data_IF_402620893917
#
_entry.id   IF_402620893917
#
_cell.length_a   1.000
_cell.length_b   1.000
_cell.length_c   1.000
_cell.angle_alpha   90.00
_cell.angle_beta   90.00
_cell.angle_gamma   90.00
#
_symmetry.space_group_name_H-M   'P 1'
#
loop_
_entity.id
_entity.type
_entity.pdbx_description
1 polymer ?
#
# COMPACT_ATOMS: atom_id res chain seq x y z
N UNK A 1 -21.43 -11.78 20.60
CA UNK A 1 -22.62 -11.74 19.62
C UNK A 1 -22.49 -12.24 18.85
N UNK A 2 -22.96 -13.64 18.64
CA UNK A 2 -22.36 -14.42 17.57
C UNK A 2 -23.46 -14.36 15.94
N UNK A 3 -22.75 -13.64 15.22
CA UNK A 3 -23.66 -13.50 14.36
C UNK A 3 -24.12 -14.42 13.38
N UNK A 4 -25.81 -14.85 13.66
CA UNK A 4 -26.44 -16.35 12.43
C UNK A 4 -26.52 -15.13 11.23
N UNK A 5 -25.79 -15.93 10.46
CA UNK A 5 -26.08 -15.74 8.70
C UNK A 5 -24.99 -15.44 7.86
N UNK A 6 -23.62 -15.93 8.36
CA UNK A 6 -22.27 -15.37 7.79
C UNK A 6 -21.65 -16.68 6.92
N UNK A 7 -22.88 -17.91 6.78
CA UNK A 7 -22.79 -19.17 6.07
C UNK A 7 -22.62 -19.02 4.34
N UNK A 8 -23.19 -17.78 3.90
CA UNK A 8 -22.76 -17.78 2.70
C UNK A 8 -21.88 -17.34 2.66
N UNK A 9 -21.16 -16.28 3.51
CA UNK A 9 -19.73 -15.53 2.92
C UNK A 9 -18.44 -16.62 2.95
N UNK A 10 -18.61 -17.61 4.23
CA UNK A 10 -17.89 -18.71 4.39
C UNK A 10 -17.85 -20.00 3.28
N UNK A 11 -18.82 -20.24 2.87
CA UNK A 11 -19.22 -20.80 1.43
C UNK A 11 -17.80 -20.21 0.07
N UNK A 12 -18.53 -18.84 -0.15
CA UNK A 12 -17.37 -17.86 -1.03
C UNK A 12 -16.31 -18.19 -0.88
N UNK A 13 -15.69 -17.55 0.11
CA UNK A 13 -14.46 -18.16 0.49
C UNK A 13 -13.49 -19.31 0.36
N UNK A 14 -14.44 -20.30 0.80
CA UNK A 14 -14.26 -21.84 0.29
C UNK A 14 -13.79 -21.83 -0.92
N UNK A 15 -15.01 -21.49 -2.47
CA UNK A 15 -14.64 -21.35 -3.38
C UNK A 15 -13.36 -20.53 -3.78
N UNK A 16 -13.35 -19.55 -3.74
CA UNK A 16 -12.02 -18.44 -3.77
C UNK A 16 -10.74 -19.16 -3.19
N UNK A 17 -10.90 -19.28 -2.20
CA UNK A 17 -9.41 -20.47 -2.30
C UNK A 17 -8.83 -21.33 -2.95
N UNK A 18 -10.03 -22.50 -3.34
CA UNK A 18 -10.01 -23.09 -4.21
C UNK A 18 -9.68 -23.09 -5.71
N UNK A 19 -10.28 -22.35 -5.81
CA UNK A 19 -9.75 -21.69 -7.27
C UNK A 19 -8.59 -20.79 -7.46
N UNK A 20 -8.24 -20.02 -6.06
CA UNK A 20 -7.15 -19.32 -6.46
C UNK A 20 -6.01 -20.00 -6.33
N UNK A 21 -5.75 -21.35 -5.65
CA UNK A 21 -4.96 -22.17 -5.58
C UNK A 21 -4.75 -23.35 -7.01
N UNK A 22 -5.88 -22.92 -8.05
CA UNK A 22 -5.92 -24.11 -9.08
C UNK A 22 -5.47 -23.05 -10.23
N UNK A 23 -5.50 -21.68 -10.36
CA UNK A 23 -5.07 -20.62 -10.78
C UNK A 23 -3.21 -20.20 -10.56
N UNK A 24 -2.89 -20.47 -9.69
CA UNK A 24 -1.32 -20.76 -9.25
C UNK A 24 -0.81 -21.82 -9.39
N UNK A 25 -1.35 -23.22 -8.91
CA UNK A 25 -0.79 -24.53 -9.89
C UNK A 25 -0.59 -24.74 -11.54
N UNK A 26 -1.92 -23.84 -12.22
CA UNK A 26 -1.73 -24.07 -13.59
C UNK A 26 -0.86 -22.59 -14.00
N UNK A 27 -0.15 -21.66 -12.80
CA UNK A 27 0.00 -20.50 -13.70
C UNK A 27 -0.90 -19.71 -15.05
N UNK A 28 -1.86 -19.81 -15.20
CA UNK A 28 -2.36 -19.14 -15.79
C UNK A 28 -2.37 -17.68 -16.57
N UNK A 29 -1.65 -16.94 -15.41
CA UNK A 29 -1.73 -15.64 -15.65
C UNK A 29 -0.19 -15.28 -15.94
N UNK A 30 0.86 -16.36 -16.21
CA UNK A 30 2.28 -16.42 -16.45
C UNK A 30 1.89 -16.09 -18.12
N UNK A 31 2.47 -14.95 -18.20
CA UNK A 31 2.95 -14.66 -19.86
C UNK A 31 4.24 -14.51 -20.55
N UNK A 32 4.52 -15.33 -21.15
CA UNK A 32 6.33 -14.87 -21.68
C UNK A 32 6.13 -14.94 -22.87
N UNK A 33 7.18 -13.42 -23.17
CA UNK A 33 6.64 -12.88 -24.73
C UNK A 33 7.01 -14.21 -25.67
N UNK A 34 8.09 -14.62 -25.50
CA UNK A 34 9.08 -15.76 -26.27
C UNK A 34 8.01 -16.84 -26.77
N UNK A 35 6.63 -17.18 -26.07
CA UNK A 35 5.55 -17.80 -26.69
C UNK A 35 4.94 -17.23 -27.16
N UNK A 36 4.82 -15.76 -27.35
CA UNK A 36 3.80 -15.41 -28.34
C UNK A 36 3.98 -15.06 -29.35
N UNK A 37 5.89 -14.78 -30.02
CA UNK A 37 5.87 -14.31 -31.31
C UNK A 37 5.30 -15.39 -32.16
N UNK A 38 5.24 -16.82 -31.89
CA UNK A 38 4.75 -18.51 -32.20
C UNK A 38 3.46 -17.76 -32.62
N UNK A 39 2.77 -16.98 -31.91
CA UNK A 39 1.20 -16.57 -32.25
C UNK A 39 1.01 -15.20 -32.52
N UNK A 40 1.55 -15.59 -34.01
CA UNK A 40 1.36 -13.84 -34.55
C UNK A 40 0.68 -13.08 -34.87
N UNK A 41 -1.30 -13.60 -34.00
CA UNK A 41 -2.26 -12.90 -34.09
C UNK A 41 -2.99 -12.69 -33.23
N UNK A 42 -2.02 -12.49 -32.35
CA UNK A 42 -2.85 -12.32 -31.05
C UNK A 42 -2.65 -10.73 -30.41
N UNK A 43 -3.34 -9.63 -30.53
CA UNK A 43 -2.96 -8.53 -30.15
C UNK A 43 -2.98 -8.36 -28.45
N UNK A 44 -1.19 -7.81 -28.31
CA UNK A 44 -1.11 -7.88 -26.66
C UNK A 44 -1.79 -6.56 -26.07
N UNK A 45 -1.84 -6.72 -24.74
CA UNK A 45 -2.45 -5.75 -23.67
C UNK A 45 -1.58 -5.43 -22.18
N UNK A 46 -1.40 -4.51 -22.21
CA UNK A 46 -0.48 -4.00 -21.52
C UNK A 46 -0.79 -2.97 -20.44
N UNK A 47 -1.27 -3.49 -18.95
CA UNK A 47 -1.75 -2.56 -18.26
C UNK A 47 -0.77 -2.58 -16.68
N UNK A 48 -0.61 -1.17 -16.36
CA UNK A 48 0.17 -0.94 -14.97
C UNK A 48 -0.48 -0.20 -13.88
N UNK A 49 -0.65 -0.92 -12.34
CA UNK A 49 -0.96 -0.11 -11.55
C UNK A 49 0.04 0.49 -10.64
N UNK A 50 -0.06 1.96 -10.48
CA UNK A 50 1.36 2.70 -10.02
C UNK A 50 1.79 1.92 -8.66
N UNK A 51 2.62 1.33 -8.23
CA UNK A 51 2.94 0.79 -6.98
C UNK A 51 2.92 1.41 -5.83
N UNK A 52 2.48 0.78 -4.92
CA UNK A 52 1.81 1.61 -3.74
C UNK A 52 3.13 1.41 -2.71
N UNK A 53 3.00 2.86 -1.88
CA UNK A 53 4.02 2.75 -0.70
C UNK A 53 3.65 1.39 0.56
N UNK A 54 4.76 0.87 0.74
CA UNK A 54 4.85 0.27 2.16
C UNK A 54 4.93 0.48 3.25
N UNK A 55 4.64 1.33 3.74
CA UNK A 55 4.41 1.98 5.26
C UNK A 55 3.12 1.89 5.03
N UNK A 56 2.12 0.63 5.12
CA UNK A 56 1.16 0.25 5.86
C UNK A 56 0.52 -1.29 4.67
N UNK A 57 -0.58 -1.63 5.31
CA UNK A 57 -1.60 -2.58 4.51
C UNK A 57 -2.33 -1.48 3.36
N UNK A 58 -2.43 -2.10 2.17
CA UNK A 58 -3.26 -2.21 1.41
C UNK A 58 -4.74 -1.85 1.86
N UNK A 59 -4.98 -0.30 1.96
CA UNK A 59 -6.76 -0.06 2.30
C UNK A 59 -7.42 -0.30 0.87
N UNK A 60 -8.58 -0.03 0.94
CA UNK A 60 -10.21 -0.29 -0.26
C UNK A 60 -9.46 1.10 -0.86
N UNK A 61 -9.34 1.73 -0.91
CA UNK A 61 -9.04 2.68 -1.76
C UNK A 61 -7.48 2.28 -2.92
N UNK A 62 -6.88 1.70 -2.30
CA UNK A 62 -6.21 0.87 -3.12
C UNK A 62 -6.94 -0.12 -4.40
N UNK A 63 -7.61 -0.82 -3.78
CA UNK A 63 -8.80 -1.98 -4.09
C UNK A 63 -9.59 -1.32 -5.14
N UNK A 64 -10.03 -0.47 -5.04
CA UNK A 64 -10.98 0.58 -5.80
C UNK A 64 -10.11 1.07 -7.18
N UNK A 65 -8.67 1.68 -6.77
CA UNK A 65 -7.81 1.92 -7.79
C UNK A 65 -7.23 1.19 -8.93
N UNK A 66 -7.03 -0.29 -8.40
CA UNK A 66 -6.63 -1.23 -9.13
C UNK A 66 -7.30 -2.31 -10.04
N UNK A 67 -8.87 -2.03 -9.48
CA UNK A 67 -10.06 -3.04 -9.93
C UNK A 67 -10.18 -2.50 -11.44
N UNK A 68 -9.81 -0.79 -11.60
CA UNK A 68 -10.05 -0.71 -13.27
C UNK A 68 -9.46 -1.64 -13.71
N UNK A 69 -7.98 -1.72 -13.45
CA UNK A 69 -7.13 -2.59 -14.19
C UNK A 69 -7.41 -4.09 -14.59
N UNK A 70 -7.74 -4.68 -13.01
CA UNK A 70 -7.91 -5.86 -12.76
C UNK A 70 -9.15 -6.33 -14.13
N UNK A 71 -10.12 -5.51 -13.86
CA UNK A 71 -11.72 -5.83 -15.19
C UNK A 71 -11.22 -5.20 -16.36
N UNK A 72 -10.15 -4.82 -16.49
CA UNK A 72 -10.06 -4.18 -18.16
C UNK A 72 -9.28 -5.44 -18.47
N UNK A 73 -8.05 -6.13 -17.75
CA UNK A 73 -7.41 -7.44 -18.39
C UNK A 73 -8.45 -8.21 -18.46
N UNK A 74 -9.26 -8.73 -17.43
CA UNK A 74 -10.32 -9.79 -17.54
C UNK A 74 -11.24 -9.64 -18.83
N UNK A 75 -11.56 -8.30 -19.53
CA UNK A 75 -12.36 -7.98 -20.52
C UNK A 75 -11.95 -8.45 -21.60
N UNK A 76 -10.44 -8.00 -21.67
CA UNK A 76 -9.41 -7.81 -22.88
C UNK A 76 -9.34 -9.16 -23.67
N UNK A 77 -8.68 -10.02 -22.36
CA UNK A 77 -8.45 -11.30 -22.59
C UNK A 77 -9.84 -12.28 -22.95
N UNK A 78 -10.96 -11.63 -22.59
CA UNK A 78 -12.05 -12.62 -23.19
C UNK A 78 -12.54 -12.24 -24.80
N UNK A 79 -11.52 -10.60 -25.60
CA UNK A 79 -11.03 -10.74 -26.34
C UNK A 79 -10.17 -11.40 -27.09
N UNK A 80 -9.59 -12.39 -26.73
CA UNK A 80 -8.83 -12.97 -27.65
C UNK A 80 -7.31 -12.26 -27.25
N UNK A 81 -7.23 -11.11 -26.72
CA UNK A 81 -5.84 -10.10 -26.17
C UNK A 81 -4.71 -11.16 -25.31
N UNK A 82 -3.79 -11.04 -25.53
CA UNK A 82 -2.51 -11.64 -24.36
C UNK A 82 -2.32 -10.17 -23.47
N UNK A 83 -2.80 -10.51 -22.35
CA UNK A 83 -2.96 -9.36 -21.25
C UNK A 83 -1.81 -9.91 -20.12
N UNK A 84 -1.04 -8.92 -20.20
CA UNK A 84 -0.06 -8.86 -18.85
C UNK A 84 -0.35 -7.25 -17.88
N UNK A 85 -0.21 -7.96 -16.53
CA UNK A 85 -0.88 -7.11 -15.56
C UNK A 85 0.18 -7.22 -14.27
N UNK A 86 1.27 -6.86 -14.13
CA UNK A 86 2.25 -6.94 -13.22
C UNK A 86 1.99 -5.64 -12.29
N UNK A 87 2.58 -6.36 -11.31
CA UNK A 87 1.98 -5.42 -9.76
C UNK A 87 3.82 -5.61 -8.97
N UNK A 88 4.38 -4.17 -8.47
CA UNK A 88 4.88 -3.37 -7.80
C UNK A 88 5.27 -3.42 -6.48
N UNK A 89 5.77 -2.84 -5.61
CA UNK A 89 5.48 -2.68 -4.34
C UNK A 89 7.03 -1.85 -4.26
N UNK A 90 6.30 -0.36 -3.34
CA UNK A 90 7.31 0.71 -3.65
C UNK A 90 7.86 0.62 -1.63
N UNK A 91 9.00 0.46 -1.97
CA UNK A 91 10.07 0.46 -0.68
C UNK A 91 11.15 1.56 -1.06
N UNK A 92 10.74 2.65 -1.91
CA UNK A 92 11.78 3.50 -1.71
C UNK A 92 11.31 5.21 -1.15
N UNK A 93 11.77 5.98 -0.44
CA UNK A 93 11.32 7.07 0.35
C UNK A 93 11.48 7.15 1.58
N UNK A 94 10.89 8.83 2.08
CA UNK A 94 11.04 8.88 3.70
C UNK A 94 10.77 8.47 4.80
N UNK A 95 9.05 8.17 3.95
CA UNK A 95 7.57 8.17 4.91
C UNK A 95 8.21 6.41 5.38
N UNK A 96 8.93 5.99 4.93
CA UNK A 96 8.83 3.99 6.06
C UNK A 96 9.85 4.65 7.27
N UNK A 97 10.73 5.28 6.83
CA UNK A 97 12.03 5.70 7.60
C UNK A 97 11.39 6.76 8.75
N UNK A 98 10.69 7.23 8.16
CA UNK A 98 10.02 8.28 9.26
C UNK A 98 8.99 7.52 9.99
N UNK A 99 8.36 6.60 9.80
CA UNK A 99 7.31 5.63 10.92
C UNK A 99 8.11 5.09 11.93
N UNK A 100 9.42 4.41 11.37
CA UNK A 100 10.32 3.32 12.35
C UNK A 100 10.70 4.42 12.90
N UNK A 101 11.41 5.77 12.68
CA UNK A 101 11.95 6.60 13.76
C UNK A 101 11.21 6.93 14.62
N UNK A 102 9.70 7.12 14.60
CA UNK A 102 8.91 7.24 15.23
C UNK A 102 8.52 6.62 16.30
N UNK A 103 8.12 5.07 15.73
CA UNK A 103 8.26 4.22 16.62
C UNK A 103 9.50 3.84 17.57
N UNK A 104 10.44 3.79 16.97
CA UNK A 104 11.73 3.90 17.47
C UNK A 104 11.85 4.82 18.94
N UNK A 105 11.41 6.11 18.82
CA UNK A 105 11.24 7.35 19.65
C UNK A 105 10.22 7.31 20.79
N UNK A 106 9.27 6.36 20.72
CA UNK A 106 8.14 6.01 21.10
C UNK A 106 8.77 5.28 21.95
N UNK A 107 9.65 4.00 21.50
CA UNK A 107 10.04 2.71 22.45
C UNK A 107 10.74 3.35 23.47
N UNK A 108 11.83 4.23 22.99
CA UNK A 108 12.67 4.67 23.82
C UNK A 108 12.08 5.48 24.90
N UNK A 109 10.87 6.65 24.95
CA UNK A 109 10.77 7.01 25.52
C UNK A 109 9.66 6.59 26.71
N UNK A 110 9.14 5.61 26.25
CA UNK A 110 7.29 5.24 26.88
C UNK A 110 8.02 3.88 27.51
N UNK A 111 8.43 3.08 27.11
CA UNK A 111 8.86 1.77 27.39
C UNK A 111 8.22 0.47 26.40
N UNK A 112 7.66 -0.50 26.42
CA UNK A 112 7.66 -1.66 26.08
C UNK A 112 6.76 -2.84 27.25
N UNK A 113 5.40 -2.91 26.94
CA UNK A 113 4.25 -1.52 26.18
C UNK A 113 4.53 -0.18 27.08
N UNK A 114 4.41 0.77 25.52
CA UNK A 114 4.69 2.37 26.61
C UNK A 114 3.70 2.53 26.73
N UNK A 115 4.28 3.73 27.90
CA UNK A 115 3.45 4.02 28.71
C UNK A 115 2.94 5.76 28.69
N UNK A 116 2.48 6.16 27.81
CA UNK A 116 2.01 7.50 27.42
C UNK A 116 1.45 8.47 28.80
N UNK A 117 2.19 9.76 28.35
CA UNK A 117 1.46 10.52 29.33
C UNK A 117 -0.04 11.31 29.41
N UNK A 118 -0.73 11.43 30.78
CA UNK A 118 -1.92 11.67 29.63
C UNK A 118 -1.99 13.32 29.42
N UNK A 119 -3.24 13.61 28.58
CA UNK A 119 -3.11 14.95 27.70
C UNK A 119 -2.58 16.16 28.47
N UNK A 120 -2.87 16.60 29.92
CA UNK A 120 -2.15 17.50 30.62
C UNK A 120 -0.93 17.15 30.99
N UNK A 121 -0.50 16.23 31.26
CA UNK A 121 1.12 16.07 31.19
C UNK A 121 2.04 16.17 29.36
N UNK A 122 1.05 16.19 28.37
CA UNK A 122 1.42 16.18 27.30
C UNK A 122 2.09 17.84 27.15
N UNK A 123 0.65 18.92 27.17
CA UNK A 123 0.69 19.90 26.89
C UNK A 123 1.86 20.73 28.17
N UNK A 124 2.13 20.30 29.33
CA UNK A 124 3.31 20.99 30.51
C UNK A 124 4.90 20.25 29.63
N UNK A 125 5.13 19.17 29.15
CA UNK A 125 5.87 18.83 28.43
C UNK A 125 6.01 19.42 27.17
N UNK A 126 5.57 19.99 26.12
CA UNK A 126 5.61 20.50 24.76
C UNK A 126 5.53 21.83 25.03
N UNK A 127 5.06 22.77 26.10
CA UNK A 127 5.54 23.92 26.57
C UNK A 127 7.06 23.91 26.81
N UNK A 128 7.30 22.94 27.53
CA UNK A 128 8.77 23.36 28.23
C UNK A 128 10.19 22.88 26.82
N UNK A 129 9.90 21.71 26.20
CA UNK A 129 10.72 21.55 25.15
C UNK A 129 10.04 22.93 23.97
N UNK A 130 9.35 23.58 23.66
CA UNK A 130 8.64 24.81 22.54
C UNK A 130 10.33 26.25 23.43
N UNK A 131 9.48 26.40 24.40
CA UNK A 131 10.49 27.04 25.72
C UNK A 131 12.15 26.97 25.22
N UNK A 132 12.75 25.77 25.46
CA UNK A 132 13.70 25.30 24.66
C UNK A 132 14.66 25.25 23.98
N UNK A 133 13.88 24.86 22.93
CA UNK A 133 13.74 25.57 21.29
C UNK A 133 14.11 26.78 20.62
N UNK A 134 13.26 27.58 21.33
CA UNK A 134 13.23 29.22 21.33
C UNK A 134 14.44 29.63 21.78
N UNK A 135 15.03 29.20 22.42
CA UNK A 135 15.83 29.94 23.37
C UNK A 135 17.26 29.65 22.32
N UNK A 136 17.23 28.66 21.37
CA UNK A 136 18.64 28.88 20.70
C UNK A 136 18.85 28.96 19.03
N UNK A 137 17.75 29.31 18.27
CA UNK A 137 18.15 29.56 17.09
C UNK A 137 16.96 31.24 16.56
N UNK A 138 17.70 32.33 17.29
CA UNK A 138 17.62 33.70 16.21
C UNK A 138 18.78 33.80 15.32
N UNK A 139 18.52 33.21 13.98
CA UNK A 139 19.86 33.33 13.00
C UNK A 139 19.05 33.45 11.84
N UNK A 140 19.12 34.53 10.98
CA UNK A 140 18.24 35.09 9.66
C UNK A 140 18.09 33.89 8.50
N UNK A 141 16.98 34.01 7.93
CA UNK A 141 17.21 33.74 6.56
C UNK A 141 15.85 34.02 5.89
N UNK A 142 15.80 35.16 5.27
CA UNK A 142 14.17 35.68 4.22
C UNK A 142 14.80 34.94 2.47
N UNK A 143 14.13 33.58 2.55
CA UNK A 143 13.52 33.61 0.29
C UNK A 143 12.39 32.75 0.38
N UNK A 144 11.43 33.81 0.04
CA UNK A 144 10.22 32.97 -0.64
C UNK A 144 10.87 32.40 -2.15
N UNK A 145 9.95 30.56 -1.97
CA UNK A 145 10.15 30.75 -3.55
C UNK A 145 9.16 30.65 -3.88
N UNK A 146 8.44 31.17 -5.24
CA UNK A 146 7.42 31.34 -6.55
C UNK A 146 7.28 30.08 -6.48
N UNK A 147 6.06 29.61 -6.81
CA UNK A 147 5.71 28.57 -8.41
C UNK A 147 5.05 29.46 -9.17
N UNK A 148 5.62 28.75 -10.14
CA UNK A 148 5.66 28.99 -11.64
C UNK A 148 4.31 28.01 -12.10
#
# INVERSE_FOLDING_TARGET
>A
MERKGTAKVDFLKKIEKEVQQKWDAKKVFEVNASNLEKQTSKDKYFVTFPYPYMNGRLHLGHTFSLSKCEFAVGYQRLKGKTCLFPFGLHCTGMPIKACADKLKREVELYGCPPDFPDEEEEEEEINVKTEDIIIKDKAKGKKNCKIA
#
